data_IF_006005937538
#
_entry.id   IF_006005937538
#
_cell.length_a   1.000
_cell.length_b   1.000
_cell.length_c   1.000
_cell.angle_alpha   90.00
_cell.angle_beta   90.00
_cell.angle_gamma   90.00
#
_symmetry.space_group_name_H-M   'P 1'
#
loop_
_entity.id
_entity.type
_entity.pdbx_description
1 polymer ?
#
# COMPACT_ATOMS: atom_id res chain seq x y z
N UNK A 1 -26.27 22.10 -16.54
CA UNK A 1 -25.21 22.06 -15.35
C UNK A 1 -23.98 22.29 -16.54
N UNK A 2 -22.60 23.05 -16.06
CA UNK A 2 -21.64 23.06 -16.98
C UNK A 2 -20.43 21.42 -16.31
N UNK A 3 -20.53 20.84 -17.06
CA UNK A 3 -20.09 19.35 -17.15
C UNK A 3 -18.48 19.56 -17.11
N UNK A 4 -17.91 19.76 -16.01
CA UNK A 4 -16.83 19.99 -15.20
C UNK A 4 -16.01 18.50 -15.47
N UNK A 5 -14.81 18.48 -17.18
CA UNK A 5 -13.90 17.49 -16.99
C UNK A 5 -13.14 17.19 -16.02
N UNK A 6 -13.03 16.76 -15.12
CA UNK A 6 -12.13 16.38 -14.76
C UNK A 6 -10.80 15.60 -15.32
N UNK A 7 -9.81 15.51 -16.08
CA UNK A 7 -8.69 14.98 -16.85
C UNK A 7 -8.43 14.01 -16.15
N UNK A 8 -8.30 12.54 -16.88
CA UNK A 8 -7.40 11.98 -16.05
C UNK A 8 -5.17 12.78 -15.32
N UNK A 9 -5.27 12.46 -13.96
CA UNK A 9 -3.70 13.14 -14.16
C UNK A 9 -2.97 12.18 -14.86
N UNK A 10 -1.65 13.27 -15.82
CA UNK A 10 -0.80 12.17 -16.09
C UNK A 10 0.40 11.84 -15.10
N UNK A 11 0.96 10.88 -15.65
CA UNK A 11 2.02 10.00 -14.90
C UNK A 11 3.34 11.35 -13.94
N UNK A 12 3.13 12.52 -14.40
CA UNK A 12 3.89 13.47 -14.09
C UNK A 12 3.67 14.67 -13.03
N UNK A 13 2.01 14.66 -12.70
CA UNK A 13 1.29 15.50 -12.31
C UNK A 13 1.24 14.23 -11.13
N UNK A 14 0.99 13.35 -10.67
CA UNK A 14 0.91 11.88 -9.35
C UNK A 14 2.08 11.98 -9.28
N UNK A 15 3.44 11.84 -10.25
CA UNK A 15 4.86 11.47 -9.38
C UNK A 15 5.25 13.29 -8.94
N UNK A 16 4.79 14.40 -9.25
CA UNK A 16 5.17 15.35 -8.67
C UNK A 16 4.35 16.13 -7.29
N UNK A 17 3.04 15.55 -6.99
CA UNK A 17 2.45 15.94 -6.13
C UNK A 17 2.93 14.54 -4.78
N UNK A 18 3.32 13.08 -5.08
CA UNK A 18 3.91 12.23 -4.75
C UNK A 18 5.46 12.75 -4.02
N UNK A 19 5.95 13.38 -4.86
CA UNK A 19 7.53 13.92 -4.45
C UNK A 19 7.73 15.18 -3.30
N UNK A 20 6.80 15.64 -4.23
CA UNK A 20 6.49 16.97 -2.97
C UNK A 20 6.15 16.92 -1.91
N UNK A 21 5.28 15.90 -1.28
CA UNK A 21 4.82 15.11 -0.33
C UNK A 21 5.86 14.50 0.64
N UNK A 22 6.61 13.77 -0.15
CA UNK A 22 7.95 13.11 0.34
C UNK A 22 8.98 14.35 0.86
N UNK A 23 9.12 14.62 0.15
CA UNK A 23 10.25 16.07 0.53
C UNK A 23 10.20 16.78 1.68
N UNK A 24 8.51 17.54 1.79
CA UNK A 24 7.98 17.94 2.70
C UNK A 24 8.17 17.56 3.97
N UNK A 25 7.29 16.11 3.67
CA UNK A 25 7.14 15.49 5.46
C UNK A 25 8.26 14.38 5.34
N UNK A 26 9.03 14.20 5.12
CA UNK A 26 10.88 13.60 5.01
C UNK A 26 10.36 12.01 5.34
N UNK A 27 9.45 11.43 4.35
CA UNK A 27 9.22 10.66 3.93
C UNK A 27 9.97 9.27 2.90
N UNK A 28 10.09 8.24 4.02
CA UNK A 28 10.99 7.64 3.64
C UNK A 28 10.78 6.38 2.62
N UNK A 29 11.33 5.95 1.34
CA UNK A 29 11.15 5.41 0.20
C UNK A 29 10.01 3.60 0.63
N UNK A 30 10.57 3.26 1.50
CA UNK A 30 9.05 2.21 2.03
C UNK A 30 7.95 3.25 2.16
N UNK A 31 7.62 3.85 2.86
CA UNK A 31 6.29 4.64 2.45
C UNK A 31 6.03 4.51 1.05
N UNK A 32 6.31 5.11 0.33
CA UNK A 32 5.74 4.43 -0.87
C UNK A 32 4.93 2.93 -0.98
N UNK A 33 5.27 1.66 -0.76
CA UNK A 33 5.48 0.81 -1.18
C UNK A 33 3.92 0.26 -0.28
N UNK A 34 3.93 1.01 1.26
CA UNK A 34 2.96 0.96 2.31
C UNK A 34 1.97 1.56 1.69
N UNK A 35 2.15 2.91 1.09
CA UNK A 35 1.15 3.80 0.59
C UNK A 35 0.23 3.18 -0.64
N UNK A 36 1.13 2.30 -1.52
CA UNK A 36 0.70 1.62 -2.58
C UNK A 36 -0.11 0.60 -2.04
N UNK A 37 -0.06 -0.20 -1.03
CA UNK A 37 -0.71 -1.16 -0.69
C UNK A 37 -1.78 -0.74 0.33
N UNK A 38 -1.90 0.35 0.67
CA UNK A 38 -3.41 1.19 1.32
C UNK A 38 -4.09 1.32 0.11
N UNK A 39 -3.88 1.97 -0.73
CA UNK A 39 -4.48 2.85 -1.95
C UNK A 39 -4.92 1.45 -2.50
N UNK A 40 -4.71 0.13 -3.03
CA UNK A 40 -5.17 -1.08 -3.42
C UNK A 40 -6.14 -1.55 -2.55
N UNK A 41 -5.85 -1.50 -1.35
CA UNK A 41 -7.05 -2.01 -0.28
C UNK A 41 -8.20 -1.25 -0.27
N UNK A 42 -7.59 0.20 -0.50
CA UNK A 42 -9.08 0.85 -0.20
C UNK A 42 -10.01 1.12 -1.69
N UNK A 43 -9.52 0.69 -2.41
CA UNK A 43 -9.86 0.27 -3.73
C UNK A 43 -11.03 -1.09 -3.60
N UNK A 44 -9.98 -2.12 -3.48
CA UNK A 44 -10.91 -3.23 -3.37
C UNK A 44 -11.79 -3.24 -2.14
N UNK A 45 -11.79 -2.46 -1.01
CA UNK A 45 -12.84 -3.10 0.18
C UNK A 45 -13.82 -1.81 -0.45
N UNK A 46 -13.76 -0.34 -1.13
CA UNK A 46 -14.58 0.59 -1.11
C UNK A 46 -15.40 0.14 -2.83
N UNK A 47 -14.84 -0.57 -3.80
CA UNK A 47 -15.16 -0.66 -4.87
C UNK A 47 -14.83 0.51 -5.80
N UNK A 48 -13.87 1.16 -5.43
CA UNK A 48 -13.64 2.44 -5.91
C UNK A 48 -12.21 2.40 -6.68
N UNK A 49 -12.87 3.40 -8.20
CA UNK A 49 -11.60 3.38 -9.26
C UNK A 49 -10.95 4.94 -8.95
N UNK A 50 -9.40 5.66 -8.96
CA UNK A 50 -8.76 5.98 -9.28
C UNK A 50 -9.10 7.16 -10.42
N UNK A 51 -10.09 7.44 -9.94
CA UNK A 51 -10.50 9.12 -10.72
C UNK A 51 -9.70 10.41 -10.84
N UNK A 52 -9.83 11.31 -11.77
CA UNK A 52 -9.43 12.47 -12.16
C UNK A 52 -9.63 13.87 -10.60
N UNK A 53 -11.02 13.58 -10.18
CA UNK A 53 -11.49 14.04 -9.09
C UNK A 53 -10.90 13.17 -7.94
N UNK A 54 -10.62 12.17 -7.10
CA UNK A 54 -10.66 11.45 -6.07
C UNK A 54 -8.70 11.16 -5.57
N UNK A 55 -8.37 11.37 -7.15
CA UNK A 55 -6.99 10.33 -6.84
C UNK A 55 -5.96 11.17 -5.43
N UNK A 56 -5.73 12.27 -5.31
CA UNK A 56 -5.33 13.54 -5.05
C UNK A 56 -5.57 12.71 -3.05
N UNK A 57 -6.76 13.16 -2.84
CA UNK A 57 -7.25 13.12 -1.67
C UNK A 57 -6.71 12.12 -1.00
N UNK A 58 -7.19 10.67 -1.66
CA UNK A 58 -6.95 9.37 -1.50
C UNK A 58 -5.10 9.28 -1.59
N UNK A 59 -4.00 9.70 -2.23
CA UNK A 59 -3.22 9.67 -2.30
C UNK A 59 -2.62 10.55 -1.08
N UNK A 60 -2.98 11.47 -0.99
CA UNK A 60 -2.92 12.12 0.30
C UNK A 60 -3.09 11.27 1.15
N UNK A 61 -3.80 10.88 2.11
CA UNK A 61 -4.15 9.89 2.98
C UNK A 61 -3.91 8.88 3.14
N UNK A 62 -3.37 8.08 1.51
CA UNK A 62 -2.58 6.56 1.65
C UNK A 62 -0.88 6.95 2.42
N UNK A 63 -0.28 8.07 2.13
CA UNK A 63 0.99 8.52 2.54
C UNK A 63 0.81 9.32 3.76
N UNK A 64 -0.23 9.49 4.36
CA UNK A 64 -0.52 9.85 5.63
C UNK A 64 -0.29 9.03 6.44
N UNK A 65 -1.46 7.52 5.86
CA UNK A 65 -1.55 6.64 7.11
C UNK A 65 -0.04 5.76 7.15
N UNK A 66 0.62 5.66 5.36
CA UNK A 66 1.66 4.71 5.61
C UNK A 66 2.31 5.80 6.43
N UNK A 67 3.20 7.13 6.44
CA UNK A 67 4.05 7.64 7.59
C UNK A 67 3.36 7.09 9.08
N UNK A 68 2.54 7.23 9.14
CA UNK A 68 1.88 6.94 10.97
C UNK A 68 2.98 5.42 11.27
N UNK A 69 2.19 4.45 10.15
CA UNK A 69 2.18 2.97 10.47
C UNK A 69 4.15 2.48 10.52
N UNK A 70 4.68 3.30 9.11
CA UNK A 70 5.87 2.98 9.30
C UNK A 70 6.75 3.62 9.40
N UNK A 71 6.69 4.62 9.45
CA UNK A 71 8.02 5.31 10.54
C UNK A 71 7.90 5.64 12.07
N UNK A 72 9.23 5.22 12.52
CA UNK A 72 9.56 5.71 13.63
C UNK A 72 8.89 7.13 14.25
N UNK A 73 9.37 8.00 13.08
CA UNK A 73 8.70 9.36 13.81
C UNK A 73 7.41 9.46 12.58
N UNK A 74 6.20 8.93 13.14
CA UNK A 74 4.92 9.47 12.92
C UNK A 74 5.13 10.58 12.58
N UNK A 75 4.27 11.18 10.98
CA UNK A 75 3.57 12.03 11.07
C UNK A 75 2.38 12.78 11.76
N UNK A 76 2.19 14.14 11.64
CA UNK A 76 0.96 14.61 12.48
C UNK A 76 0.06 15.29 10.89
N UNK A 77 -0.75 15.33 11.83
CA UNK A 77 -1.83 15.88 10.30
C UNK A 77 -1.71 16.86 9.70
N UNK A 78 -1.47 18.07 10.93
CA UNK A 78 -0.93 19.30 10.89
C UNK A 78 0.08 19.55 9.55
N UNK A 79 1.13 18.50 9.91
CA UNK A 79 2.42 18.71 8.58
C UNK A 79 1.89 18.49 7.23
N UNK A 80 0.84 17.58 6.65
CA UNK A 80 -0.11 17.53 5.50
C UNK A 80 -0.94 18.84 5.36
N UNK A 81 -1.44 19.43 6.02
CA UNK A 81 -2.39 20.51 5.78
C UNK A 81 -1.65 22.06 5.94
N UNK A 82 -0.27 21.68 6.04
CA UNK A 82 0.53 22.46 5.70
C UNK A 82 1.27 22.30 4.49
N UNK A 83 1.73 21.29 3.74
CA UNK A 83 2.56 21.00 3.13
C UNK A 83 1.37 21.14 1.38
N UNK A 84 0.04 21.04 2.22
CA UNK A 84 -1.43 21.46 0.96
C UNK A 84 -2.39 21.65 1.74
N UNK A 85 -2.49 23.41 1.83
CA UNK A 85 -3.27 24.11 2.67
C UNK A 85 -4.96 24.52 2.25
N UNK A 86 -4.28 23.51 1.04
CA UNK A 86 -6.18 23.75 -0.25
C UNK A 86 -6.79 22.26 1.01
N UNK A 87 -5.86 21.68 1.67
CA UNK A 87 -6.63 20.58 2.77
C UNK A 87 -6.48 21.14 4.35
N UNK A 88 -7.88 21.34 4.44
CA UNK A 88 -7.66 21.95 6.20
C UNK A 88 -7.54 20.69 6.80
N UNK A 89 -6.49 21.49 7.82
CA UNK A 89 -6.45 19.78 8.60
C UNK A 89 -7.51 19.67 8.73
N UNK A 90 -9.01 20.33 9.60
CA UNK A 90 -10.51 19.14 9.55
C UNK A 90 -10.29 18.36 8.32
N UNK A 91 -10.26 18.85 7.38
CA UNK A 91 -10.97 18.13 6.26
C UNK A 91 -9.50 17.28 6.21
N UNK A 92 -7.91 17.08 6.43
CA UNK A 92 -7.36 15.68 6.72
C UNK A 92 -7.85 14.92 7.76
N UNK A 93 -8.07 14.89 8.97
CA UNK A 93 -9.02 14.65 10.22
C UNK A 93 -10.17 14.28 9.33
N UNK A 94 -10.99 14.44 8.84
CA UNK A 94 -12.04 13.97 8.29
C UNK A 94 -11.84 12.63 7.07
N UNK A 95 -11.03 12.58 6.78
CA UNK A 95 -10.20 12.03 5.54
C UNK A 95 -9.57 10.78 6.15
N UNK A 96 -8.60 10.87 7.01
CA UNK A 96 -8.21 9.82 7.99
C UNK A 96 -9.17 9.06 8.52
N UNK A 97 -10.30 9.70 9.05
CA UNK A 97 -11.12 8.53 9.80
C UNK A 97 -12.36 8.01 8.75
N UNK A 98 -12.44 8.45 7.68
CA UNK A 98 -13.27 7.61 6.65
C UNK A 98 -12.22 6.61 6.04
N UNK A 99 -10.76 7.18 6.10
CA UNK A 99 -9.95 5.74 5.37
C UNK A 99 -10.00 4.70 6.21
N UNK A 100 -9.63 4.73 7.48
CA UNK A 100 -9.62 3.95 8.46
C UNK A 100 -10.76 3.02 8.69
N UNK A 101 -12.13 3.74 8.76
CA UNK A 101 -13.26 3.71 8.61
C UNK A 101 -13.62 2.34 7.30
N UNK A 102 -13.20 2.55 6.24
CA UNK A 102 -13.39 2.23 5.27
C UNK A 102 -12.04 1.04 5.12
N UNK A 103 -11.70 0.60 5.53
CA UNK A 103 -9.95 -0.59 5.80
C UNK A 103 -10.60 -1.02 7.09
N UNK A 104 -11.63 -0.72 7.67
CA UNK A 104 -12.24 -1.13 9.14
C UNK A 104 -10.60 -1.52 9.78
N UNK A 105 -9.77 -0.75 10.22
CA UNK A 105 -8.40 -0.70 10.83
C UNK A 105 -7.48 -1.68 10.42
N UNK A 106 -7.59 -2.59 9.56
CA UNK A 106 -6.71 -3.68 8.62
C UNK A 106 -5.89 -2.79 7.48
N UNK A 107 -4.57 -2.20 9.14
CA UNK A 107 -3.15 -1.91 8.66
C UNK A 107 -2.17 -2.22 8.17
N UNK A 108 -2.44 -3.70 8.72
CA UNK A 108 -1.19 -4.99 9.11
C UNK A 108 -0.45 -4.70 8.12
N UNK A 109 0.90 -5.34 7.64
CA UNK A 109 1.02 -5.20 6.04
C UNK A 109 2.13 -6.65 6.71
N UNK A 110 1.93 -7.79 5.97
CA UNK A 110 2.77 -8.58 6.15
C UNK A 110 4.14 -8.93 5.69
N UNK A 111 5.18 -9.08 6.00
CA UNK A 111 6.77 -8.84 4.85
C UNK A 111 6.35 -9.65 3.86
N UNK A 112 5.44 -10.60 3.32
CA UNK A 112 5.38 -11.32 2.55
C UNK A 112 4.30 -10.57 1.72
N UNK A 113 3.18 -9.85 2.24
CA UNK A 113 2.69 -8.83 0.99
C UNK A 113 3.66 -7.35 0.99
N UNK A 114 4.27 -6.63 1.76
CA UNK A 114 5.09 -6.15 1.11
C UNK A 114 6.42 -6.30 0.17
N UNK A 115 7.30 -7.64 0.30
CA UNK A 115 8.14 -7.96 -0.22
C UNK A 115 7.20 -8.45 -1.77
N UNK A 116 6.19 -8.84 -2.02
CA UNK A 116 5.51 -8.93 -3.20
C UNK A 116 5.48 -7.40 -4.15
N UNK A 117 5.26 -6.69 -3.67
CA UNK A 117 4.97 -5.22 -3.84
C UNK A 117 6.11 -4.49 -4.58
N UNK A 118 7.26 -4.61 -3.83
CA UNK A 118 8.73 -4.39 -3.90
C UNK A 118 9.41 -4.82 -4.95
N UNK A 119 9.13 -6.20 -5.38
CA UNK A 119 9.63 -7.26 -6.45
C UNK A 119 9.11 -6.74 -7.23
N UNK A 120 7.75 -6.67 -7.33
CA UNK A 120 7.06 -6.53 -8.57
C UNK A 120 7.04 -4.82 -9.19
N UNK A 121 7.66 -3.69 -8.36
CA UNK A 121 7.80 -2.58 -8.54
C UNK A 121 9.72 -2.58 -9.31
N UNK A 122 10.01 -3.29 -8.42
CA UNK A 122 11.41 -3.51 -8.79
C UNK A 122 11.65 -4.62 -10.25
N UNK A 123 10.57 -5.34 -10.44
CA UNK A 123 10.60 -5.64 -11.92
C UNK A 123 9.92 -4.55 -13.14
N UNK A 124 9.62 -3.69 -12.88
CA UNK A 124 8.80 -2.64 -13.71
C UNK A 124 9.94 -1.60 -14.03
N UNK A 125 11.35 -1.15 -13.16
CA UNK A 125 11.68 -0.06 -13.14
C UNK A 125 13.00 -1.03 -14.20
N UNK A 126 13.56 -2.11 -13.63
CA UNK A 126 14.43 -3.07 -14.26
C UNK A 126 14.44 -3.51 -15.84
N UNK A 127 15.63 -3.21 -16.48
CA UNK A 127 15.77 -4.30 -17.91
C UNK A 127 15.11 -5.67 -17.63
N UNK A 128 14.91 -6.28 -18.92
CA UNK A 128 14.45 -7.43 -19.27
C UNK A 128 14.66 -8.34 -18.53
N UNK A 129 15.99 -8.85 -18.23
CA UNK A 129 16.23 -9.76 -16.98
C UNK A 129 15.97 -9.86 -15.62
N UNK A 130 15.81 -9.25 -14.88
CA UNK A 130 15.22 -9.18 -13.53
C UNK A 130 13.56 -9.76 -13.59
N UNK A 131 12.69 -9.44 -14.72
CA UNK A 131 11.59 -10.12 -14.49
C UNK A 131 11.86 -11.97 -14.66
N UNK A 132 12.45 -12.31 -15.44
CA UNK A 132 12.79 -13.43 -15.51
C UNK A 132 13.25 -14.51 -14.10
N UNK A 133 14.27 -13.27 -13.48
CA UNK A 133 14.75 -13.80 -12.09
C UNK A 133 13.93 -13.92 -11.36
N UNK A 134 12.60 -12.84 -11.19
CA UNK A 134 11.87 -12.86 -10.09
C UNK A 134 10.71 -13.99 -10.17
N UNK A 135 9.76 -14.23 -11.80
CA UNK A 135 9.13 -15.19 -11.88
C UNK A 135 10.01 -16.53 -11.64
N UNK A 136 11.05 -16.85 -11.50
CA UNK A 136 11.94 -17.35 -11.15
C UNK A 136 12.00 -17.92 -9.51
N UNK A 137 12.24 -16.67 -9.04
CA UNK A 137 12.54 -16.43 -7.85
C UNK A 137 11.03 -16.89 -6.89
N UNK A 138 9.99 -16.33 -7.37
CA UNK A 138 8.25 -16.20 -6.83
C UNK A 138 7.81 -18.18 -7.18
N UNK A 139 8.45 -18.51 -8.14
CA UNK A 139 8.27 -19.91 -8.68
C UNK A 139 9.00 -21.03 -7.84
N UNK A 140 10.30 -20.39 -7.30
CA UNK A 140 11.10 -21.31 -6.24
C UNK A 140 10.29 -21.56 -4.98
N UNK A 141 9.52 -22.68 -4.57
CA UNK A 141 8.93 -22.85 -3.37
C UNK A 141 10.43 -22.88 -2.75
N UNK A 142 10.14 -22.23 -1.31
CA UNK A 142 11.57 -22.28 -0.12
C UNK A 142 11.75 -23.48 -0.09
N UNK A 143 13.02 -24.17 0.38
CA UNK A 143 13.70 -25.49 0.21
C UNK A 143 12.65 -25.95 1.52
N UNK A 144 12.66 -25.29 2.68
CA UNK A 144 11.85 -26.12 3.78
C UNK A 144 9.56 -25.89 3.80
N UNK A 145 9.45 -25.79 2.69
CA UNK A 145 8.18 -25.54 2.34
C UNK A 145 7.07 -26.58 1.89
N UNK A 146 8.23 -28.20 1.27
CA UNK A 146 7.99 -29.29 1.39
C UNK A 146 8.01 -30.05 2.74
N UNK A 147 9.30 -29.86 3.51
CA UNK A 147 8.66 -30.18 4.65
C UNK A 147 8.33 -29.74 5.46
N UNK A 148 7.58 -28.68 5.45
CA UNK A 148 6.91 -27.67 6.46
C UNK A 148 5.38 -28.83 6.68
N UNK A 149 5.32 -28.67 4.67
CA UNK A 149 3.78 -29.00 4.39
C UNK A 149 3.65 -30.56 4.76
N UNK A 150 4.32 -31.11 4.66
CA UNK A 150 4.50 -32.60 4.77
C UNK A 150 4.21 -33.60 6.69
N UNK A 151 5.31 -32.32 7.76
CA UNK A 151 5.15 -32.13 8.88
C UNK A 151 3.69 -31.99 9.34
N UNK A 152 2.86 -30.82 8.52
CA UNK A 152 1.82 -30.06 9.16
C UNK A 152 0.83 -31.54 8.72
N UNK A 153 0.68 -32.12 7.48
CA UNK A 153 0.04 -33.37 7.54
C UNK A 153 0.07 -34.33 7.83
N UNK A 154 1.47 -34.74 8.50
CA UNK A 154 1.49 -35.84 9.37
C UNK A 154 1.04 -35.95 10.83
N UNK A 155 1.12 -34.44 11.21
CA UNK A 155 0.59 -34.05 12.39
C UNK A 155 -1.45 -33.94 12.78
N UNK A 156 -1.73 -33.72 11.70
CA UNK A 156 -3.12 -34.12 11.51
C UNK A 156 -3.79 -35.25 11.54
N UNK A 157 -3.29 -36.28 10.52
CA UNK A 157 -3.02 -37.24 10.62
C UNK A 157 -2.80 -38.12 12.12
N UNK A 158 -2.18 -37.71 12.77
CA UNK A 158 -1.99 -38.15 14.04
C UNK A 158 -3.20 -37.73 15.16
N UNK A 159 -3.43 -36.31 14.73
CA UNK A 159 -4.80 -35.80 15.42
C UNK A 159 -5.91 -36.75 15.35
N UNK A 160 -5.88 -36.58 14.44
CA UNK A 160 -7.74 -38.14 13.72
C UNK A 160 -7.27 -38.89 14.12
N UNK A 161 -6.55 -39.74 14.42
CA UNK A 161 -5.89 -41.03 14.72
C UNK A 161 -6.20 -41.10 16.60
N UNK A 162 -5.73 -40.21 17.32
CA UNK A 162 -6.38 -39.90 18.97
C UNK A 162 -7.49 -39.24 19.15
N UNK A 163 -8.01 -39.19 18.54
CA UNK A 163 -9.52 -38.38 18.82
C UNK A 163 -10.62 -39.40 18.37
N UNK A 164 -10.77 -41.02 18.02
CA UNK A 164 -11.03 -42.06 18.19
C UNK A 164 -10.96 -43.10 19.00
#
# INVERSE_FOLDING_TARGET
AVEVDYPAPTAEEIYNFARHLFTKAQLSAECSIVCLVYVERLMEVAGLLLLGTNWRPILLCGMLMASKVWQDLSSWNVEFSTVYPQYSLASVNRLERAFLQTLRWDLYISGSVYAKYYFALRSMSEKKNFRRRYISMMAVQPPNVRRISNKSRSLKKQLYSKSL
#
